data_IF_142670709229
#
_entry.id   IF_142670709229
#
_cell.length_a   1.000
_cell.length_b   1.000
_cell.length_c   1.000
_cell.angle_alpha   90.00
_cell.angle_beta   90.00
_cell.angle_gamma   90.00
#
_symmetry.space_group_name_H-M   'P 1'
#
loop_
_entity.id
_entity.type
_entity.pdbx_description
1 polymer ?
#
# COMPACT_ATOMS: atom_id res chain seq x y z
N UNK A 1 28.98 -2.26 -17.48
CA UNK A 1 28.41 -3.24 -16.76
C UNK A 1 29.40 -3.10 -15.67
N UNK A 2 28.48 -2.77 -14.07
CA UNK A 2 29.16 -2.95 -12.79
C UNK A 2 28.98 -4.08 -12.24
N UNK A 3 30.03 -5.35 -12.00
CA UNK A 3 29.80 -6.92 -11.28
C UNK A 3 29.30 -6.05 -9.79
N UNK A 4 28.14 -7.09 -9.50
CA UNK A 4 27.60 -7.34 -7.95
C UNK A 4 26.16 -7.90 -8.25
N UNK A 5 25.14 -7.81 -8.70
CA UNK A 5 24.13 -8.06 -9.50
C UNK A 5 23.65 -7.90 -10.58
N UNK A 6 23.40 -8.58 -11.92
CA UNK A 6 23.15 -7.99 -12.99
C UNK A 6 21.74 -7.68 -13.42
N UNK A 7 21.91 -6.31 -13.19
CA UNK A 7 20.39 -5.54 -13.37
C UNK A 7 20.78 -4.00 -13.62
N UNK A 8 20.97 -4.01 -15.22
CA UNK A 8 20.74 -2.51 -15.46
C UNK A 8 19.64 -1.68 -15.32
N UNK A 9 20.39 -0.35 -14.70
CA UNK A 9 19.71 0.51 -14.42
C UNK A 9 18.49 0.90 -15.67
N UNK A 10 17.54 1.16 -15.04
CA UNK A 10 16.47 1.59 -15.86
C UNK A 10 15.69 2.91 -15.46
N UNK A 11 15.71 3.91 -15.71
CA UNK A 11 14.58 4.79 -14.99
C UNK A 11 13.13 4.81 -15.28
N UNK A 12 12.11 5.05 -14.27
CA UNK A 12 10.47 4.94 -14.71
C UNK A 12 10.72 6.37 -15.21
N UNK A 13 9.66 6.53 -16.73
CA UNK A 13 9.48 7.45 -17.51
C UNK A 13 8.74 8.47 -16.66
N UNK A 14 9.42 9.67 -16.87
CA UNK A 14 8.66 10.78 -15.76
C UNK A 14 7.32 11.07 -15.53
N UNK A 15 6.45 11.15 -16.45
CA UNK A 15 4.70 10.98 -16.76
C UNK A 15 4.71 9.89 -15.89
N UNK A 16 5.03 8.74 -15.70
CA UNK A 16 4.40 7.33 -15.32
C UNK A 16 5.17 7.55 -13.39
N UNK A 17 6.22 8.60 -13.37
CA UNK A 17 6.27 8.90 -11.82
C UNK A 17 5.32 9.85 -11.25
N UNK A 18 5.06 10.82 -12.23
CA UNK A 18 4.10 11.42 -11.73
C UNK A 18 2.34 11.36 -11.77
N UNK A 19 2.30 10.13 -12.30
CA UNK A 19 1.12 8.94 -11.64
C UNK A 19 0.76 8.51 -10.60
N UNK A 20 2.04 7.92 -10.17
CA UNK A 20 2.27 6.85 -9.82
C UNK A 20 1.71 7.93 -8.44
N UNK A 21 2.80 8.77 -8.22
CA UNK A 21 2.12 9.59 -7.08
C UNK A 21 1.14 10.40 -6.40
N UNK A 22 0.57 10.64 -7.64
CA UNK A 22 -0.97 10.73 -7.67
C UNK A 22 -2.15 9.69 -7.40
N UNK A 23 -1.67 8.53 -7.74
CA UNK A 23 -2.33 7.40 -7.77
C UNK A 23 -2.63 6.84 -5.82
N UNK A 24 -1.30 7.16 -5.79
CA UNK A 24 -0.72 6.90 -4.09
C UNK A 24 -1.72 7.92 -3.35
N UNK A 25 -2.26 9.57 -3.92
CA UNK A 25 -2.84 10.77 -3.41
C UNK A 25 -1.47 10.62 -2.56
N UNK A 26 -0.36 11.46 -2.76
CA UNK A 26 0.74 12.18 -2.36
C UNK A 26 0.68 13.21 -1.41
N UNK A 27 0.66 13.52 -0.35
CA UNK A 27 0.33 14.67 0.59
C UNK A 27 1.80 15.01 0.92
N UNK A 28 2.14 16.68 1.52
CA UNK A 28 2.67 16.63 2.54
C UNK A 28 3.00 16.49 3.67
N UNK A 29 1.95 15.53 4.12
CA UNK A 29 1.99 14.77 5.61
C UNK A 29 2.24 13.65 5.38
N UNK A 30 2.39 12.57 4.21
CA UNK A 30 3.28 11.87 3.70
C UNK A 30 5.15 11.71 4.52
N UNK A 31 5.42 10.24 4.25
CA UNK A 31 6.76 10.24 4.53
C UNK A 31 6.84 9.37 3.52
N UNK A 32 7.48 9.38 1.81
CA UNK A 32 7.73 8.70 0.90
C UNK A 32 9.14 8.20 1.26
N UNK A 33 8.96 6.78 0.77
CA UNK A 33 10.35 6.16 0.30
C UNK A 33 10.53 5.39 -1.29
N UNK A 34 11.36 5.73 -1.71
CA UNK A 34 11.49 5.02 -2.88
C UNK A 34 12.94 3.69 -2.65
N UNK A 35 12.45 2.37 -3.02
CA UNK A 35 13.08 1.41 -2.82
C UNK A 35 13.80 1.43 -3.92
N UNK A 36 15.15 1.53 -4.42
CA UNK A 36 16.14 1.36 -5.63
C UNK A 36 16.09 2.70 -6.33
N UNK A 37 16.17 3.33 -5.45
CA UNK A 37 16.16 5.19 -5.93
C UNK A 37 16.81 5.53 -7.11
N UNK A 38 17.59 4.82 -7.56
CA UNK A 38 18.54 5.00 -8.78
C UNK A 38 18.89 6.75 -8.78
N UNK A 39 18.64 7.48 -9.68
CA UNK A 39 18.96 8.60 -10.12
C UNK A 39 18.07 9.54 -9.17
N UNK A 40 17.30 9.04 -8.34
CA UNK A 40 16.86 9.80 -7.38
C UNK A 40 15.50 10.85 -8.22
N UNK A 41 15.01 10.43 -9.23
CA UNK A 41 14.09 11.12 -9.83
C UNK A 41 12.22 11.34 -9.11
N UNK A 42 12.31 9.91 -8.55
CA UNK A 42 10.82 9.47 -7.45
C UNK A 42 11.33 10.60 -6.33
N UNK A 43 11.89 10.23 -5.55
CA UNK A 43 12.22 11.30 -4.59
C UNK A 43 12.24 12.65 -4.46
N UNK A 44 12.92 12.92 -5.89
CA UNK A 44 13.10 14.48 -6.08
C UNK A 44 11.61 15.25 -6.30
N UNK A 45 10.54 14.45 -7.58
CA UNK A 45 9.70 14.86 -7.33
C UNK A 45 7.98 14.94 -6.39
N UNK A 46 8.48 13.80 -5.70
CA UNK A 46 7.46 13.73 -4.54
C UNK A 46 8.53 15.26 -3.46
N UNK A 47 9.53 15.50 -3.28
CA UNK A 47 10.22 16.79 -2.71
C UNK A 47 9.45 17.68 -3.24
N UNK A 48 9.87 18.39 -4.29
CA UNK A 48 8.94 19.15 -5.45
C UNK A 48 7.39 19.27 -4.61
N UNK A 49 6.77 18.64 -4.80
CA UNK A 49 5.03 18.03 -4.24
C UNK A 49 5.08 18.80 -2.74
N UNK A 50 6.26 19.06 -2.16
CA UNK A 50 6.09 19.22 -0.70
C UNK A 50 5.97 17.94 0.24
N UNK A 51 7.18 16.94 0.08
CA UNK A 51 6.68 15.98 0.91
C UNK A 51 8.27 15.69 1.22
N UNK A 52 8.10 14.85 2.41
CA UNK A 52 9.71 14.12 2.64
C UNK A 52 9.81 13.26 2.32
N UNK A 53 11.09 12.76 1.84
CA UNK A 53 11.16 11.84 0.96
C UNK A 53 12.55 11.03 1.35
N UNK A 54 12.77 9.63 0.73
CA UNK A 54 14.22 8.82 1.27
C UNK A 54 14.20 7.92 -0.07
N UNK A 55 14.99 7.64 -0.50
CA UNK A 55 15.63 7.07 -1.30
C UNK A 55 16.55 6.13 -0.86
N UNK A 56 16.45 4.81 -0.88
CA UNK A 56 17.34 3.53 -0.70
C UNK A 56 18.03 3.44 -1.78
N UNK A 57 19.41 3.03 -2.01
CA UNK A 57 20.21 2.51 -3.18
C UNK A 57 21.46 1.62 -2.87
N UNK A 58 21.57 0.39 -3.79
CA UNK A 58 22.52 0.15 -2.98
C UNK A 58 23.97 0.51 -3.92
N UNK A 59 23.70 1.56 -4.97
CA UNK A 59 24.92 1.38 -5.92
C UNK A 59 25.47 2.85 -4.76
N UNK A 60 26.63 3.31 -4.72
CA UNK A 60 27.46 4.43 -4.41
C UNK A 60 26.92 5.28 -5.11
N UNK A 61 27.62 4.80 -6.17
CA UNK A 61 27.37 5.94 -7.78
C UNK A 61 26.37 6.67 -7.53
N UNK A 62 25.40 5.73 -7.51
CA UNK A 62 23.86 6.43 -7.93
C UNK A 62 23.87 7.19 -6.79
N UNK A 63 23.87 6.92 -5.28
CA UNK A 63 23.70 7.59 -4.18
C UNK A 63 24.25 9.14 -4.32
N UNK A 64 25.38 9.03 -5.10
CA UNK A 64 25.87 10.24 -5.35
C UNK A 64 25.34 11.13 -5.98
N UNK A 65 25.07 10.70 -7.60
CA UNK A 65 24.31 10.97 -8.37
C UNK A 65 22.57 11.60 -7.80
N UNK A 66 22.12 10.77 -6.97
CA UNK A 66 20.95 11.19 -6.98
C UNK A 66 21.15 12.46 -5.72
N UNK A 67 21.85 12.50 -4.99
CA UNK A 67 22.13 14.01 -4.20
C UNK A 67 22.28 15.06 -4.96
N UNK A 68 23.38 14.93 -5.80
CA UNK A 68 23.80 16.69 -7.15
C UNK A 68 22.54 16.51 -7.30
N UNK A 69 21.61 15.65 -8.13
CA UNK A 69 20.09 15.86 -8.56
C UNK A 69 19.09 16.26 -7.72
N UNK A 70 19.23 16.04 -6.15
CA UNK A 70 18.26 16.87 -5.51
C UNK A 70 18.92 18.54 -5.03
N UNK A 71 20.07 18.81 -4.91
CA UNK A 71 20.85 19.75 -4.86
C UNK A 71 20.36 20.76 -5.99
N UNK A 72 20.45 20.51 -7.35
CA UNK A 72 20.12 20.81 -8.49
C UNK A 72 18.63 21.18 -8.79
N UNK A 73 17.88 20.57 -8.02
CA UNK A 73 16.84 20.73 -7.97
C UNK A 73 16.22 21.42 -7.03
N UNK A 74 17.19 21.82 -5.79
CA UNK A 74 16.59 22.81 -4.65
C UNK A 74 15.68 22.14 -3.78
N UNK A 75 15.92 20.90 -3.46
CA UNK A 75 15.56 19.87 -2.71
C UNK A 75 16.09 19.33 -1.48
N UNK A 76 16.96 19.74 -1.00
CA UNK A 76 17.49 18.95 -0.32
C UNK A 76 17.26 19.10 1.22
N UNK A 77 16.33 19.74 1.44
CA UNK A 77 15.54 20.18 2.70
C UNK A 77 14.46 18.70 2.90
N UNK A 78 14.15 18.10 1.90
CA UNK A 78 13.14 17.22 1.41
C UNK A 78 13.32 16.03 0.95
N UNK A 79 14.08 15.61 0.50
CA UNK A 79 14.89 14.31 -0.48
C UNK A 79 15.96 14.08 -0.15
N UNK A 80 15.95 13.46 0.57
CA UNK A 80 17.47 12.35 1.33
C UNK A 80 17.72 11.09 0.76
N UNK A 81 19.06 10.86 0.75
CA UNK A 81 18.96 9.46 -0.15
C UNK A 81 20.74 9.02 0.49
N UNK A 82 19.95 7.14 0.98
CA UNK A 82 21.06 6.39 1.81
C UNK A 82 21.28 5.40 0.51
N UNK A 83 22.62 4.79 0.95
CA UNK A 83 23.46 3.64 0.48
C UNK A 83 22.67 2.34 1.57
N UNK A 84 22.17 1.38 0.92
CA UNK A 84 21.40 0.38 1.54
C UNK A 84 21.21 -0.84 1.03
N UNK A 85 20.92 -1.95 1.88
CA UNK A 85 20.17 -2.90 0.86
C UNK A 85 18.62 -2.74 1.45
N UNK A 86 17.50 -2.38 0.51
CA UNK A 86 16.46 -2.58 0.96
C UNK A 86 15.39 -3.84 1.43
N UNK A 87 16.25 -4.88 1.59
CA UNK A 87 15.72 -5.90 2.53
C UNK A 87 15.76 -5.89 3.81
N UNK A 88 16.81 -5.19 4.21
CA UNK A 88 17.54 -4.61 5.80
C UNK A 88 17.18 -3.69 6.19
N UNK A 89 16.68 -2.83 5.89
CA UNK A 89 16.21 -1.42 5.62
C UNK A 89 15.37 -1.21 6.12
N UNK A 90 14.99 0.08 7.38
CA UNK A 90 13.92 0.32 8.49
C UNK A 90 12.98 1.19 7.20
N UNK A 91 11.80 0.26 7.14
CA UNK A 91 10.89 0.74 6.43
C UNK A 91 9.00 1.67 7.06
N UNK A 92 9.55 1.70 8.90
CA UNK A 92 8.22 2.09 9.58
C UNK A 92 8.19 3.19 9.63
N UNK A 93 8.80 4.30 9.14
CA UNK A 93 8.34 5.45 8.84
C UNK A 93 7.68 5.59 7.29
N UNK A 94 7.61 5.15 6.11
CA UNK A 94 6.76 5.11 5.42
C UNK A 94 5.28 5.34 5.83
N UNK A 95 4.77 6.16 4.69
CA UNK A 95 3.33 5.96 4.51
C UNK A 95 3.12 6.02 3.17
N UNK A 96 4.18 6.07 2.36
CA UNK A 96 3.80 5.63 0.42
C UNK A 96 5.33 5.17 0.60
N UNK A 97 4.92 4.07 -0.40
CA UNK A 97 6.58 2.88 -1.07
C UNK A 97 6.35 3.68 -2.49
N UNK A 98 7.05 3.60 -2.98
CA UNK A 98 7.56 3.63 -4.60
C UNK A 98 8.72 2.31 -4.89
N UNK A 99 8.45 1.86 -6.14
CA UNK A 99 9.20 0.58 -6.30
C UNK A 99 9.36 0.86 -7.83
N UNK A 100 10.08 0.16 -8.48
CA UNK A 100 10.59 0.05 -9.82
C UNK A 100 11.63 -1.00 -9.40
N UNK A 101 11.81 -2.18 -9.42
CA UNK A 101 12.79 -3.26 -8.85
C UNK A 101 12.63 -3.95 -10.02
N UNK A 102 12.09 -5.44 -9.42
CA UNK A 102 11.90 -6.71 -10.38
C UNK A 102 10.97 -7.37 -10.06
N UNK A 103 10.05 -8.60 -11.01
CA UNK A 103 9.57 -9.80 -10.14
C UNK A 103 9.45 -10.42 -8.48
N UNK A 104 10.55 -10.80 -8.80
CA UNK A 104 11.34 -11.55 -7.40
C UNK A 104 10.77 -10.34 -6.22
N UNK A 105 12.29 -9.71 -6.41
CA UNK A 105 12.05 -8.80 -5.11
C UNK A 105 10.81 -7.88 -4.66
N UNK A 106 10.01 -7.45 -5.31
CA UNK A 106 8.65 -7.43 -5.16
C UNK A 106 8.19 -8.50 -4.56
N UNK A 107 7.94 -9.75 -4.99
CA UNK A 107 7.38 -10.78 -4.62
C UNK A 107 8.27 -10.85 -2.58
N UNK A 108 9.50 -11.02 -2.51
CA UNK A 108 10.29 -11.13 -1.31
C UNK A 108 9.88 -9.55 -0.50
N UNK A 109 10.01 -9.09 -1.10
CA UNK A 109 9.35 -7.54 -0.07
C UNK A 109 7.91 -7.31 0.31
N UNK A 110 7.07 -8.49 -0.62
CA UNK A 110 5.69 -8.33 -0.27
C UNK A 110 5.05 -8.97 1.78
N UNK A 111 5.75 -9.99 1.94
CA UNK A 111 5.77 -9.75 3.47
C UNK A 111 6.05 -9.22 4.08
N UNK A 112 7.36 -8.33 4.04
CA UNK A 112 7.57 -7.14 4.83
C UNK A 112 6.27 -5.61 4.81
N UNK A 113 5.87 -5.87 3.42
CA UNK A 113 4.59 -4.94 3.20
C UNK A 113 3.86 -4.97 3.71
N UNK A 114 3.15 -5.91 3.57
CA UNK A 114 1.79 -6.58 4.52
C UNK A 114 2.32 -6.76 6.15
N UNK A 115 3.18 -6.57 6.47
CA UNK A 115 3.53 -6.03 7.96
C UNK A 115 3.46 -4.85 8.60
N UNK A 116 3.28 -4.11 7.73
CA UNK A 116 3.15 -2.66 7.89
C UNK A 116 1.99 -2.01 7.85
N UNK A 117 1.93 -0.97 8.80
CA UNK A 117 0.69 -0.34 9.07
C UNK A 117 -0.32 -0.39 8.20
N UNK A 118 -1.96 -0.74 8.26
CA UNK A 118 -2.75 -0.76 7.54
C UNK A 118 -3.03 1.12 7.03
N UNK A 119 -3.29 1.11 5.40
CA UNK A 119 -3.15 1.99 4.58
C UNK A 119 -2.32 2.88 4.23
N UNK A 120 -0.73 2.09 4.69
CA UNK A 120 0.39 2.04 3.28
C UNK A 120 0.01 2.12 2.52
N UNK A 121 -0.07 3.03 1.05
CA UNK A 121 0.49 2.65 -0.11
C UNK A 121 1.97 2.60 -0.80
N UNK A 122 1.58 1.35 -1.57
CA UNK A 122 2.76 0.75 -2.64
C UNK A 122 2.45 1.13 -3.94
N UNK A 123 3.36 1.68 -4.40
CA UNK A 123 3.01 2.31 -6.29
C UNK A 123 4.27 1.63 -6.79
N UNK A 124 3.99 0.94 -7.42
CA UNK A 124 5.22 -0.61 -8.89
C UNK A 124 5.04 0.27 -10.08
N UNK A 125 6.00 0.51 -10.38
CA UNK A 125 6.16 0.74 -11.95
C UNK A 125 6.20 -1.10 -12.74
N UNK A 126 5.49 -1.55 -13.07
CA UNK A 126 5.46 -2.57 -14.28
C UNK A 126 5.32 -3.77 -13.67
N UNK A 127 6.14 -3.79 -12.37
CA UNK A 127 5.59 -5.16 -11.72
C UNK A 127 5.06 -5.24 -10.91
N UNK A 128 4.28 -6.66 -10.96
CA UNK A 128 3.29 -6.95 -9.88
C UNK A 128 3.79 -7.40 -8.22
N UNK A 129 2.90 -7.86 -7.85
CA UNK A 129 3.23 -8.67 -6.39
C UNK A 129 2.50 -9.72 -6.73
N UNK A 130 2.86 -10.63 -7.29
CA UNK A 130 2.32 -11.91 -7.25
C UNK A 130 0.87 -11.56 -7.33
N UNK A 131 -0.11 -12.55 -6.53
CA UNK A 131 -1.66 -12.93 -6.43
C UNK A 131 -1.90 -11.60 -5.46
N UNK A 132 -1.16 -10.58 -4.54
CA UNK A 132 -1.89 -9.83 -4.14
C UNK A 132 -2.38 -9.15 -5.53
N UNK A 133 -3.27 -8.71 -5.59
CA UNK A 133 -4.22 -7.79 -6.98
C UNK A 133 -4.48 -6.35 -6.62
N UNK A 134 -3.53 -5.85 -7.11
CA UNK A 134 -3.58 -4.14 -7.01
C UNK A 134 -5.13 -3.47 -6.56
N UNK A 135 -5.51 -2.12 -6.52
CA UNK A 135 -6.34 -2.14 -5.77
C UNK A 135 -6.66 -0.85 -6.73
N UNK A 136 -5.74 -0.56 -7.51
CA UNK A 136 -5.74 0.26 -9.00
C UNK A 136 -4.27 0.23 -9.26
N UNK A 137 -4.62 -0.13 -11.21
CA UNK A 137 -3.90 0.15 -12.48
C UNK A 137 -4.42 1.27 -13.33
N UNK A 138 -2.97 1.39 -14.01
CA UNK A 138 -3.34 3.08 -15.09
C UNK A 138 -2.11 2.19 -16.33
N UNK A 139 -2.49 2.76 -16.90
CA UNK A 139 -1.66 2.28 -18.45
C UNK A 139 -1.23 3.58 -19.11
N UNK A 140 0.26 4.24 -19.57
CA UNK A 140 0.74 5.22 -20.14
C UNK A 140 0.67 5.46 -21.59
N UNK A 141 1.20 4.10 -21.82
CA UNK A 141 0.73 3.72 -23.55
C UNK A 141 1.83 3.94 -24.06
N UNK A 142 2.86 3.74 -23.57
CA UNK A 142 4.61 3.46 -23.63
C UNK A 142 5.50 2.13 -24.14
N UNK A 143 6.21 2.46 -24.74
CA UNK A 143 6.66 0.73 -25.24
C UNK A 143 7.45 0.10 -23.98
N UNK A 144 7.52 0.93 -23.45
CA UNK A 144 8.34 -0.27 -21.64
C UNK A 144 8.26 0.19 -20.72
N UNK A 145 7.79 -0.33 -19.56
CA UNK A 145 8.13 -0.09 -18.53
C UNK A 145 6.65 0.71 -17.96
N UNK A 146 5.61 0.94 -18.13
CA UNK A 146 4.85 1.98 -18.31
C UNK A 146 3.02 1.90 -17.99
N UNK A 147 2.73 0.56 -16.91
CA UNK A 147 2.25 0.43 -16.25
C UNK A 147 2.39 0.97 -14.88
N UNK A 148 1.52 1.82 -14.25
CA UNK A 148 1.45 1.89 -12.81
C UNK A 148 0.34 0.95 -11.89
N UNK A 149 0.98 0.29 -10.70
CA UNK A 149 -0.24 -0.18 -10.04
C UNK A 149 -0.07 -0.06 -8.37
N UNK A 150 -1.09 0.69 -7.92
CA UNK A 150 -1.51 0.67 -6.62
C UNK A 150 -1.87 -0.42 -5.92
N UNK A 151 -1.54 -0.70 -4.63
CA UNK A 151 -1.80 -1.15 -3.14
C UNK A 151 -2.09 -0.42 -2.24
N UNK A 152 -2.37 -0.69 -1.52
CA UNK A 152 -2.93 -0.46 -0.02
C UNK A 152 -3.23 -1.54 0.78
N UNK A 153 -2.18 -1.09 1.87
CA UNK A 153 -1.83 -2.69 2.67
C UNK A 153 -3.02 -2.75 3.38
N UNK A 154 -3.79 -3.92 3.89
CA UNK A 154 -4.95 -3.91 4.44
C UNK A 154 -4.63 -4.11 5.78
N UNK A 155 -5.61 -3.59 6.80
CA UNK A 155 -5.76 -4.30 8.07
C UNK A 155 -6.10 -5.91 8.07
N UNK A 156 -5.38 -6.26 9.34
CA UNK A 156 -5.45 -7.57 9.86
C UNK A 156 -7.19 -7.90 10.24
N UNK A 157 -7.86 -8.75 9.59
CA UNK A 157 -8.81 -9.16 10.58
C UNK A 157 -9.08 -10.61 10.31
N UNK A 158 -8.65 -11.54 10.16
CA UNK A 158 -8.65 -12.80 10.15
C UNK A 158 -9.16 -13.16 11.08
N UNK A 159 -10.42 -13.82 11.39
CA UNK A 159 -10.43 -14.90 13.23
C UNK A 159 -12.10 -14.69 13.36
N UNK A 160 -12.19 -14.96 14.71
CA UNK A 160 -13.49 -14.45 15.17
C UNK A 160 -13.53 -13.24 15.58
N UNK A 161 -15.01 -12.56 15.47
CA UNK A 161 -15.24 -11.44 16.45
C UNK A 161 -16.42 -11.28 16.69
N UNK A 162 -16.24 -10.84 18.60
CA UNK A 162 -18.06 -10.95 18.76
C UNK A 162 -18.32 -9.22 18.64
N UNK A 163 -19.69 -9.41 18.39
CA UNK A 163 -20.47 -8.09 18.07
C UNK A 163 -20.28 -7.49 19.31
N UNK A 164 -20.32 -6.22 19.12
CA UNK A 164 -20.37 -5.50 20.26
C UNK A 164 -21.90 -5.04 20.91
N UNK A 165 -22.47 -5.15 19.82
CA UNK A 165 -24.41 -4.51 20.04
C UNK A 165 -24.79 -6.22 19.61
N UNK A 166 -25.66 -6.90 20.73
CA UNK A 166 -26.33 -7.85 20.61
C UNK A 166 -25.48 -9.38 20.81
N UNK A 167 -25.74 -10.37 20.68
CA UNK A 167 -25.53 -11.81 20.67
C UNK A 167 -25.10 -12.63 19.02
N UNK A 168 -24.01 -11.93 18.63
CA UNK A 168 -23.48 -12.47 17.45
C UNK A 168 -22.25 -12.50 17.42
N UNK A 169 -21.87 -13.50 16.15
CA UNK A 169 -20.23 -13.75 16.12
C UNK A 169 -19.83 -13.31 14.47
N UNK A 170 -18.70 -12.77 14.06
CA UNK A 170 -18.44 -12.60 13.12
C UNK A 170 -17.49 -13.40 12.48
N UNK A 171 -17.32 -14.28 11.62
CA UNK A 171 -15.94 -14.94 10.85
C UNK A 171 -15.35 -14.92 9.77
N UNK A 172 -14.21 -14.23 9.88
CA UNK A 172 -13.58 -13.87 8.72
C UNK A 172 -12.02 -14.41 8.07
N UNK A 173 -12.52 -15.03 6.72
CA UNK A 173 -11.43 -15.40 6.39
C UNK A 173 -10.88 -14.54 5.08
N UNK A 174 -9.43 -14.29 5.09
CA UNK A 174 -8.81 -13.04 4.39
C UNK A 174 -7.55 -13.45 3.51
N UNK A 175 -8.03 -12.93 2.48
CA UNK A 175 -6.80 -12.98 1.09
C UNK A 175 -6.54 -11.60 0.88
N UNK A 176 -5.44 -11.17 1.59
CA UNK A 176 -5.04 -9.43 1.26
C UNK A 176 -5.86 -8.87 1.76
N UNK A 177 -6.91 -8.38 0.66
CA UNK A 177 -7.56 -7.21 0.73
C UNK A 177 -9.18 -7.82 0.52
N UNK A 178 -9.52 -8.60 0.31
CA UNK A 178 -10.24 -9.42 0.25
C UNK A 178 -10.93 -10.31 1.45
N UNK A 179 -12.13 -10.19 1.79
CA UNK A 179 -12.79 -11.25 2.89
C UNK A 179 -13.65 -12.03 2.42
N UNK A 180 -13.83 -13.02 2.96
CA UNK A 180 -15.27 -13.91 3.01
C UNK A 180 -15.46 -14.46 4.50
N UNK A 181 -16.56 -15.34 4.60
CA UNK A 181 -16.81 -15.62 6.04
C UNK A 181 -18.35 -15.59 6.15
N UNK A 182 -18.55 -15.44 7.71
CA UNK A 182 -19.97 -15.84 8.05
C UNK A 182 -20.21 -14.97 9.16
N UNK A 183 -21.93 -14.31 9.12
CA UNK A 183 -22.03 -13.29 10.65
C UNK A 183 -23.37 -14.26 10.69
N UNK A 184 -22.80 -14.67 12.14
CA UNK A 184 -24.11 -15.66 12.89
C UNK A 184 -24.84 -14.18 14.19
N UNK A 185 -25.91 -14.39 13.96
CA UNK A 185 -26.73 -13.42 14.92
C UNK A 185 -28.00 -14.54 16.03
N UNK A 186 -27.94 -14.94 16.80
CA UNK A 186 -28.65 -16.01 17.17
C UNK A 186 -28.86 -17.10 16.61
N UNK A 187 -29.63 -17.92 16.13
CA UNK A 187 -30.04 -19.04 15.46
C UNK A 187 -29.51 -18.96 13.88
N UNK A 188 -29.47 -17.71 13.49
CA UNK A 188 -29.39 -17.97 12.00
C UNK A 188 -27.81 -17.45 11.68
N UNK A 189 -27.33 -18.05 10.51
CA UNK A 189 -25.93 -17.74 9.82
C UNK A 189 -25.92 -17.91 8.54
N UNK A 190 -25.56 -16.62 7.86
CA UNK A 190 -25.26 -15.69 6.82
C UNK A 190 -24.35 -15.91 6.09
N UNK A 191 -23.69 -16.08 4.85
CA UNK A 191 -22.75 -15.75 4.25
C UNK A 191 -22.31 -13.88 3.63
N UNK A 192 -21.38 -13.66 4.15
CA UNK A 192 -21.30 -12.51 4.19
C UNK A 192 -20.60 -12.77 2.33
N UNK A 193 -20.76 -11.41 1.67
CA UNK A 193 -20.41 -11.26 0.11
C UNK A 193 -19.98 -10.23 0.17
N UNK A 194 -18.95 -9.74 -0.97
CA UNK A 194 -18.51 -8.38 -1.38
C UNK A 194 -17.72 -7.69 -0.67
N UNK A 195 -16.73 -8.60 0.32
CA UNK A 195 -15.88 -8.28 1.53
C UNK A 195 -15.20 -7.80 0.90
N UNK A 196 -14.43 -7.05 1.73
CA UNK A 196 -13.47 -5.87 1.16
C UNK A 196 -12.49 -5.10 2.47
N UNK A 197 -11.23 -5.10 2.27
CA UNK A 197 -11.07 -4.09 3.12
C UNK A 197 -9.97 -2.76 2.14
N UNK A 198 -9.86 -1.89 2.63
CA UNK A 198 -9.29 -0.47 2.31
C UNK A 198 -8.18 0.19 3.32
N UNK A 199 -6.82 -0.18 3.44
CA UNK A 199 -6.36 -0.23 4.70
C UNK A 199 -7.17 -0.34 5.63
N UNK A 200 -7.38 0.20 6.73
CA UNK A 200 -8.26 0.08 8.05
C UNK A 200 -9.64 -0.12 7.67
N UNK A 201 -10.22 0.46 6.33
CA UNK A 201 -11.95 0.60 6.12
C UNK A 201 -12.20 -1.22 5.58
N UNK A 202 -13.04 -1.88 6.10
CA UNK A 202 -14.12 -2.93 5.82
C UNK A 202 -15.56 -2.59 5.30
N UNK A 203 -15.60 -3.27 4.91
CA UNK A 203 -16.90 -3.39 3.93
C UNK A 203 -17.33 -5.00 3.75
N UNK A 204 -18.73 -5.41 3.58
CA UNK A 204 -19.38 -6.24 3.84
C UNK A 204 -20.97 -6.13 3.54
N UNK A 205 -21.26 -7.18 2.50
CA UNK A 205 -23.17 -7.56 2.42
C UNK A 205 -23.11 -9.02 4.07
N UNK A 206 -24.45 -9.27 4.28
CA UNK A 206 -24.65 -10.38 4.95
C UNK A 206 -26.09 -10.03 5.36
N UNK A 207 -26.82 -11.00 4.96
CA UNK A 207 -28.37 -10.99 5.27
C UNK A 207 -29.12 -9.95 4.51
N UNK A 208 -28.88 -9.27 3.72
CA UNK A 208 -29.38 -8.26 2.83
C UNK A 208 -28.81 -6.84 3.13
N UNK A 209 -27.66 -6.75 4.24
CA UNK A 209 -27.74 -5.46 5.42
C UNK A 209 -26.26 -5.10 4.50
N UNK A 210 -25.79 -4.02 4.37
CA UNK A 210 -24.51 -3.24 4.17
C UNK A 210 -23.90 -2.97 4.93
N UNK A 211 -22.86 -3.58 5.72
CA UNK A 211 -21.39 -3.13 6.65
C UNK A 211 -20.59 -2.60 6.19
N UNK A 212 -20.18 -1.47 6.85
CA UNK A 212 -19.24 -0.61 7.32
C UNK A 212 -18.29 -0.21 8.42
N UNK A 213 -17.03 -0.47 8.06
CA UNK A 213 -16.61 -0.05 9.63
C UNK A 213 -14.84 0.46 9.30
N UNK A 214 -14.35 0.82 10.31
CA UNK A 214 -12.99 0.84 10.38
C UNK A 214 -12.09 -0.14 11.68
N UNK A 215 -11.53 -0.83 11.31
CA UNK A 215 -10.63 -1.30 11.78
C UNK A 215 -9.27 -0.96 12.41
N UNK A 216 -9.37 -0.55 13.62
CA UNK A 216 -8.85 0.02 15.11
C UNK A 216 -8.24 -1.30 16.18
N UNK A 217 -7.12 -1.39 15.99
CA UNK A 217 -6.43 -2.80 16.47
C UNK A 217 -7.20 -4.04 16.46
N UNK A 218 -7.83 -4.09 17.78
CA UNK A 218 -8.76 -5.40 18.07
C UNK A 218 -10.16 -5.05 18.01
N UNK A 219 -10.34 -4.27 17.30
CA UNK A 219 -11.86 -3.07 17.33
C UNK A 219 -12.40 -2.86 16.10
N UNK A 220 -13.42 -3.26 15.61
CA UNK A 220 -14.06 -2.94 14.55
C UNK A 220 -15.11 -1.79 15.09
N UNK A 221 -15.32 -0.93 14.51
CA UNK A 221 -16.56 0.27 14.71
C UNK A 221 -17.16 0.61 13.40
N UNK A 222 -18.13 1.09 13.66
CA UNK A 222 -18.85 1.43 11.81
C UNK A 222 -20.34 1.32 11.93
N UNK A 223 -20.65 1.58 10.53
CA UNK A 223 -22.35 1.85 10.28
C UNK A 223 -22.78 0.35 9.04
N UNK A 224 -24.07 -0.48 10.01
CA UNK A 224 -24.88 -1.36 9.03
C UNK A 224 -25.94 -0.86 8.65
N UNK A 225 -26.38 -0.66 7.06
CA UNK A 225 -27.22 0.26 6.48
C UNK A 225 -28.36 -1.12 5.85
N UNK A 226 -29.70 -1.29 6.38
CA UNK A 226 -30.93 -2.08 5.65
C UNK A 226 -32.07 -1.37 6.09
N UNK A 227 -32.73 -1.58 4.36
CA UNK A 227 -33.89 -0.79 3.94
C UNK A 227 -33.92 0.71 3.86
N UNK A 228 -32.55 1.02 3.94
CA UNK A 228 -32.56 2.52 4.05
C UNK A 228 -32.08 3.32 5.60
N UNK A 229 -32.34 2.08 6.45
CA UNK A 229 -31.88 2.87 7.99
C UNK A 229 -30.27 2.63 8.05
N UNK A 230 -30.03 3.38 8.95
CA UNK A 230 -28.23 3.10 9.01
C UNK A 230 -28.57 3.45 10.68
N UNK A 231 -27.94 1.97 11.09
CA UNK A 231 -27.55 2.30 12.91
C UNK A 231 -25.85 2.01 13.22
N UNK A 232 -25.54 2.63 14.47
CA UNK A 232 -23.86 2.27 14.43
C UNK A 232 -23.71 0.21 14.97
N UNK A 233 -22.77 -0.55 14.29
CA UNK A 233 -22.19 -1.82 14.62
C UNK A 233 -20.81 -1.84 15.00
N UNK A 234 -20.40 -2.58 15.69
CA UNK A 234 -18.88 -2.82 16.03
C UNK A 234 -18.96 -4.43 16.15
N UNK A 235 -17.63 -5.02 16.28
CA UNK A 235 -16.98 -6.25 16.74
C UNK A 235 -15.73 -6.19 17.60
N UNK A 236 -15.14 -6.91 17.90
CA UNK A 236 -14.15 -7.41 18.86
C UNK A 236 -13.32 -8.68 18.26
N UNK A 237 -12.05 -8.61 18.38
CA UNK A 237 -11.30 -9.80 18.04
C UNK A 237 -11.36 -10.29 19.49
#
# INVERSE_FOLDING_TARGET
GQSGKDVVWVPSPQALVDKMLDMAKVTPADFVMDLGSGDGRTVITAAKRGVRALGIEYNPDMVALSRRNAAAAGVIDRASFVQGDIFESDLSRATVITLFLLPDLNLRLRPTLLSMKPGLRVVSNSFKMGEWEPDQVFELGCDTYCTAYLWIVPARVQGKWQLTRGQGELTLNQEFQRITGTLKSGAASVQISGGKLRGERISFVAGGAEYRGRVVDRAIEGTVKTGGTTVPWGARL
#
